data_IF_232578679637
#
_entry.id   IF_232578679637
#
_cell.length_a   1.000
_cell.length_b   1.000
_cell.length_c   1.000
_cell.angle_alpha   90.00
_cell.angle_beta   90.00
_cell.angle_gamma   90.00
#
_symmetry.space_group_name_H-M   'P 1'
#
loop_
_entity.id
_entity.type
_entity.pdbx_description
1 polymer ?
#
# COMPACT_ATOMS: atom_id res chain seq x y z
N UNK A 1 -3.62 -0.61 46.27
CA UNK A 1 -3.72 0.06 45.99
C UNK A 1 -3.78 -0.18 45.12
N UNK A 2 -3.35 -0.26 44.92
CA UNK A 2 -3.47 -0.08 44.19
C UNK A 2 -3.11 0.06 42.77
N UNK A 3 -3.12 -0.61 42.80
CA UNK A 3 -3.16 -0.05 42.17
C UNK A 3 -3.59 -0.86 41.35
N UNK A 4 -2.97 -1.32 41.54
CA UNK A 4 -3.01 -1.20 40.74
C UNK A 4 -3.21 -1.57 39.81
N UNK A 5 -3.72 -1.61 39.65
CA UNK A 5 -3.76 -1.55 38.71
C UNK A 5 -3.79 -1.35 37.72
N UNK A 6 -3.70 -1.50 38.09
CA UNK A 6 -4.10 -1.59 37.35
C UNK A 6 -3.69 -1.40 36.19
N UNK A 7 -3.30 -1.99 36.62
CA UNK A 7 -3.57 -2.26 35.76
C UNK A 7 -3.37 -3.15 34.60
N UNK A 8 -4.16 -3.34 34.87
CA UNK A 8 -4.27 -3.82 34.19
C UNK A 8 -4.75 -3.58 33.25
N UNK A 9 -4.45 -2.89 33.08
CA UNK A 9 -5.48 -2.81 32.21
C UNK A 9 -4.84 -2.76 31.70
N UNK A 10 -4.56 -2.93 31.57
CA UNK A 10 -3.98 -3.23 30.81
C UNK A 10 -4.03 -3.62 30.05
N UNK A 11 -4.04 -4.15 29.72
CA UNK A 11 -3.39 -4.60 29.01
C UNK A 11 -4.67 -4.62 28.11
N UNK A 12 -5.46 -5.25 27.87
CA UNK A 12 -6.29 -5.63 27.75
C UNK A 12 -6.22 -4.89 26.41
N UNK A 13 -6.38 -4.01 26.69
CA UNK A 13 -6.72 -3.20 26.05
C UNK A 13 -5.90 -3.94 24.76
N UNK A 14 -5.07 -3.94 24.43
CA UNK A 14 -4.65 -4.45 23.71
C UNK A 14 -4.80 -5.41 22.57
N UNK A 15 -5.26 -6.24 23.26
CA UNK A 15 -5.96 -7.76 22.18
C UNK A 15 -6.28 -6.74 20.92
N UNK A 16 -7.46 -5.90 21.21
CA UNK A 16 -8.17 -5.66 20.17
C UNK A 16 -7.88 -4.82 19.15
N UNK A 17 -6.95 -4.48 19.51
CA UNK A 17 -6.04 -3.80 18.69
C UNK A 17 -6.04 -4.37 17.16
N UNK A 18 -5.72 -5.67 17.04
CA UNK A 18 -5.40 -6.23 16.23
C UNK A 18 -6.28 -5.81 14.84
N UNK A 19 -8.04 -5.14 15.50
CA UNK A 19 -8.40 -5.33 14.33
C UNK A 19 -7.66 -4.96 13.12
N UNK A 20 -8.53 -4.46 12.12
CA UNK A 20 -8.45 -4.23 11.17
C UNK A 20 -7.59 -3.17 10.60
N UNK A 21 -6.77 -3.56 10.11
CA UNK A 21 -5.80 -2.67 9.64
C UNK A 21 -6.12 -1.74 8.48
N UNK A 22 -6.54 -2.16 7.24
CA UNK A 22 -7.09 -1.30 6.74
C UNK A 22 -7.93 -0.63 7.45
N UNK A 23 -8.93 -0.54 8.25
CA UNK A 23 -9.14 0.69 8.92
C UNK A 23 -8.55 1.97 8.85
N UNK A 24 -8.23 3.18 8.36
CA UNK A 24 -7.80 4.44 8.50
C UNK A 24 -6.96 4.37 7.42
N UNK A 25 -6.62 3.51 6.35
CA UNK A 25 -6.46 3.58 4.79
C UNK A 25 -6.64 4.54 4.02
N UNK A 26 -6.01 5.77 4.16
CA UNK A 26 -6.59 6.65 2.85
C UNK A 26 -4.95 6.91 1.85
N UNK A 27 -5.11 6.52 0.72
CA UNK A 27 -4.32 6.33 -0.48
C UNK A 27 -4.03 7.77 -0.54
N UNK A 28 -4.81 9.08 -0.09
CA UNK A 28 -4.27 10.43 -0.42
C UNK A 28 -2.98 10.42 0.95
N UNK A 29 -3.32 10.25 2.12
CA UNK A 29 -1.96 10.16 3.12
C UNK A 29 -0.84 9.92 2.37
N UNK A 30 -0.38 9.23 1.40
CA UNK A 30 0.96 9.24 0.56
C UNK A 30 0.90 9.81 -0.05
N UNK A 31 0.51 10.56 -0.75
CA UNK A 31 0.46 12.18 -1.15
C UNK A 31 1.67 11.35 -2.42
N UNK A 32 0.67 10.29 -3.17
CA UNK A 32 1.06 9.76 -4.66
C UNK A 32 0.66 11.30 -5.41
N UNK A 33 1.96 11.15 -6.61
CA UNK A 33 1.55 11.64 -8.09
C UNK A 33 1.96 11.27 -9.21
N UNK A 34 0.68 11.19 -9.65
CA UNK A 34 0.81 9.85 -11.05
C UNK A 34 1.54 10.31 -11.94
N UNK A 35 1.58 9.61 -13.00
CA UNK A 35 2.29 10.25 -14.38
C UNK A 35 1.81 9.66 -15.18
N UNK A 36 2.38 9.77 -16.19
CA UNK A 36 1.66 8.65 -17.54
C UNK A 36 3.47 7.87 -17.86
N UNK A 37 2.75 6.67 -18.21
CA UNK A 37 4.29 6.07 -17.97
C UNK A 37 5.03 6.20 -19.97
N UNK A 38 5.84 6.21 -20.42
CA UNK A 38 6.41 6.78 -20.93
C UNK A 38 6.42 5.43 -22.80
N UNK A 39 5.64 3.88 -22.48
CA UNK A 39 5.95 2.92 -23.17
C UNK A 39 4.32 2.60 -22.94
N UNK A 40 4.00 1.90 -24.31
CA UNK A 40 2.42 1.55 -24.55
C UNK A 40 2.68 -0.09 -24.18
N UNK A 41 3.46 -0.63 -23.47
CA UNK A 41 3.97 -2.14 -23.13
C UNK A 41 3.76 -2.25 -21.92
N UNK A 42 2.59 -3.36 -21.09
CA UNK A 42 2.40 -3.62 -20.11
C UNK A 42 3.62 -4.50 -19.42
N UNK A 43 4.23 -4.54 -18.08
CA UNK A 43 5.05 -4.82 -17.69
C UNK A 43 4.66 -6.62 -17.41
N UNK A 44 3.91 -6.60 -16.88
CA UNK A 44 3.71 -8.02 -16.47
C UNK A 44 2.96 -8.84 -17.62
N UNK A 45 2.45 -8.19 -18.82
CA UNK A 45 1.77 -8.86 -19.56
C UNK A 45 2.97 -9.04 -20.95
N UNK A 46 4.15 -8.21 -20.95
CA UNK A 46 5.24 -7.65 -22.08
C UNK A 46 4.02 -7.38 -23.79
N UNK A 47 3.17 -7.12 -23.48
CA UNK A 47 2.46 -6.73 -24.59
C UNK A 47 1.82 -5.34 -25.01
N UNK A 48 1.75 -4.63 -25.87
CA UNK A 48 1.07 -3.65 -25.84
C UNK A 48 -0.64 -3.19 -25.51
N UNK A 49 -0.93 -2.91 -24.89
CA UNK A 49 -2.07 -2.13 -24.24
C UNK A 49 -2.65 -0.65 -24.72
N UNK A 50 -4.20 -0.51 -24.79
CA UNK A 50 -4.15 0.60 -25.18
C UNK A 50 -4.29 1.60 -23.86
N UNK A 51 -4.58 1.03 -22.90
CA UNK A 51 -5.31 1.63 -21.49
C UNK A 51 -3.98 1.26 -20.62
N UNK A 52 -2.87 1.88 -20.61
CA UNK A 52 -1.85 2.36 -19.43
C UNK A 52 -1.39 2.91 -18.50
N UNK A 53 -1.30 2.45 -17.05
CA UNK A 53 -1.08 3.39 -16.00
C UNK A 53 0.06 2.53 -15.53
N UNK A 54 0.53 3.45 -14.14
CA UNK A 54 1.73 3.35 -13.49
C UNK A 54 0.96 2.55 -12.13
N UNK A 55 2.13 1.04 -12.06
CA UNK A 55 1.34 0.53 -11.43
C UNK A 55 2.34 0.23 -9.84
N UNK A 56 1.98 0.34 -8.58
CA UNK A 56 2.98 0.02 -7.46
C UNK A 56 2.95 -1.39 -7.66
N UNK A 57 4.64 -1.82 -7.87
CA UNK A 57 4.83 -3.37 -7.79
C UNK A 57 4.49 -3.49 -6.33
N UNK A 58 4.47 -3.73 -4.77
CA UNK A 58 3.66 -3.09 -3.84
C UNK A 58 3.26 -1.95 -3.39
N UNK A 59 1.66 -2.41 -3.15
CA UNK A 59 0.77 -1.31 -3.27
C UNK A 59 0.77 -0.77 -1.86
N UNK A 60 0.00 0.68 -2.18
CA UNK A 60 0.36 1.39 -0.77
C UNK A 60 -0.43 1.05 0.74
N UNK A 61 -1.51 0.36 -0.14
CA UNK A 61 -2.16 -0.24 0.94
C UNK A 61 -1.65 -1.38 1.55
N UNK A 62 -1.28 -2.00 0.50
CA UNK A 62 -0.54 -3.34 1.06
C UNK A 62 0.73 -2.97 2.28
N UNK A 63 1.48 -1.98 1.59
CA UNK A 63 2.60 -0.97 3.02
C UNK A 63 2.36 -0.50 3.91
N UNK A 64 0.62 0.07 3.50
CA UNK A 64 0.38 0.66 4.97
C UNK A 64 -0.16 -0.83 6.18
N UNK A 65 -0.68 -1.76 5.31
CA UNK A 65 -1.11 -2.79 6.52
C UNK A 65 0.55 -3.63 6.67
N UNK A 66 1.34 -3.40 6.19
CA UNK A 66 2.55 -3.80 6.67
C UNK A 66 3.52 -2.94 7.53
N UNK A 67 3.23 -2.41 7.96
CA UNK A 67 3.82 -1.14 8.81
C UNK A 67 3.83 0.36 8.08
N UNK A 68 3.42 0.74 7.39
CA UNK A 68 3.91 2.18 6.63
C UNK A 68 2.62 2.75 7.37
N UNK A 69 1.50 2.24 7.86
CA UNK A 69 0.78 2.68 8.75
C UNK A 69 1.45 3.85 9.73
N UNK A 70 2.27 3.33 10.15
CA UNK A 70 2.93 4.60 11.60
C UNK A 70 4.38 5.50 11.01
N UNK A 71 4.35 5.25 9.95
CA UNK A 71 5.15 5.96 8.89
C UNK A 71 4.81 7.47 9.43
N UNK A 72 5.73 8.51 9.45
CA UNK A 72 5.54 9.94 9.29
C UNK A 72 5.02 10.60 7.38
N UNK A 73 4.36 11.67 6.96
CA UNK A 73 4.07 11.82 6.25
C UNK A 73 5.40 11.81 5.09
N UNK A 74 5.95 12.39 5.40
CA UNK A 74 7.40 12.23 4.70
C UNK A 74 7.89 11.35 3.92
N UNK A 75 7.61 9.78 4.63
CA UNK A 75 8.58 8.58 4.56
C UNK A 75 7.42 7.71 3.76
N UNK A 76 5.97 8.42 4.00
CA UNK A 76 4.89 7.76 3.06
C UNK A 76 4.97 8.47 1.52
N UNK A 77 4.95 9.35 1.69
CA UNK A 77 5.27 10.28 0.38
C UNK A 77 6.74 9.42 -0.54
N UNK A 78 7.49 9.36 -0.38
CA UNK A 78 8.89 9.17 -0.30
C UNK A 78 8.30 7.48 -0.98
N UNK A 79 8.00 7.08 -0.32
CA UNK A 79 7.39 5.31 -0.20
C UNK A 79 6.36 5.65 -1.71
N UNK A 80 5.91 6.34 -1.99
CA UNK A 80 4.48 6.29 -3.32
C UNK A 80 4.91 6.69 -4.19
N UNK A 81 6.33 7.45 -4.49
CA UNK A 81 6.77 8.16 -5.25
C UNK A 81 8.27 7.61 -5.51
N UNK A 82 8.64 6.49 -5.22
CA UNK A 82 9.70 5.80 -5.73
C UNK A 82 9.68 5.26 -6.95
N UNK A 83 10.19 5.77 -7.66
CA UNK A 83 10.30 4.91 -8.97
C UNK A 83 10.63 3.76 -9.07
N UNK A 84 11.35 2.92 -8.05
CA UNK A 84 12.07 1.74 -8.76
C UNK A 84 11.12 1.03 -7.94
N UNK A 85 9.93 0.90 -7.46
CA UNK A 85 8.45 0.05 -7.09
C UNK A 85 7.43 0.54 -8.32
N UNK A 86 7.64 1.04 -9.09
CA UNK A 86 6.41 1.70 -9.86
C UNK A 86 6.79 0.90 -11.48
N UNK A 87 5.68 0.39 -12.16
CA UNK A 87 5.88 -0.76 -13.36
C UNK A 87 4.74 0.21 -13.86
N UNK A 88 4.90 -0.14 -15.24
CA UNK A 88 3.88 0.48 -16.53
C UNK A 88 2.76 -0.74 -15.94
N UNK A 89 1.53 -0.59 -16.29
CA UNK A 89 0.33 -1.72 -16.22
C UNK A 89 -0.83 -1.49 -17.25
N UNK A 90 -0.92 -2.67 -18.19
CA UNK A 90 -2.47 -2.49 -18.78
C UNK A 90 -3.28 -2.28 -17.46
N UNK A 91 -4.40 -1.55 -17.56
CA UNK A 91 -5.69 -0.92 -16.66
C UNK A 91 -6.11 -2.53 -16.65
N UNK A 92 -6.37 -3.23 -17.44
CA UNK A 92 -7.34 -4.41 -16.91
C UNK A 92 -6.41 -5.46 -16.23
N UNK A 93 -4.85 -5.70 -16.10
CA UNK A 93 -4.15 -6.35 -15.28
C UNK A 93 -4.10 -5.04 -13.64
N UNK A 94 -4.03 -3.84 -14.26
CA UNK A 94 -3.51 -3.81 -12.66
C UNK A 94 -4.90 -3.57 -11.98
N UNK A 95 -6.00 -3.58 -12.59
CA UNK A 95 -7.46 -3.47 -11.76
C UNK A 95 -7.65 -5.01 -11.07
N UNK A 96 -7.39 -5.80 -11.52
CA UNK A 96 -6.87 -7.30 -11.26
C UNK A 96 -5.97 -7.37 -10.59
N UNK A 97 -4.71 -6.95 -10.45
CA UNK A 97 -3.96 -7.32 -9.13
C UNK A 97 -4.75 -5.85 -7.86
N UNK A 98 -5.26 -4.88 -8.17
CA UNK A 98 -5.70 -4.50 -7.03
C UNK A 98 -4.13 -4.60 -5.73
N UNK A 99 -5.00 -4.59 -4.59
CA UNK A 99 -3.38 -4.56 -3.56
C UNK A 99 -2.98 -6.01 -3.38
N UNK A 100 -3.20 -7.35 -3.90
CA UNK A 100 -1.78 -8.41 -4.07
C UNK A 100 -0.73 -8.12 -4.31
N UNK A 101 -0.35 -8.69 -3.44
CA UNK A 101 1.55 -8.37 -3.38
C UNK A 101 2.05 -9.35 -4.52
N UNK A 102 3.26 -9.18 -4.62
CA UNK A 102 3.89 -9.72 -5.80
C UNK A 102 3.87 -10.90 -5.97
N UNK A 103 4.21 -11.22 -4.47
CA UNK A 103 4.54 -12.95 -4.90
C UNK A 103 3.04 -13.92 -4.32
N UNK A 104 1.63 -12.87 -4.26
CA UNK A 104 0.46 -13.45 -4.80
C UNK A 104 0.65 -13.46 -6.31
N UNK A 105 0.61 -12.47 -6.64
CA UNK A 105 0.24 -12.01 -8.65
C UNK A 105 1.38 -13.00 -9.51
N UNK A 106 2.22 -12.30 -8.89
CA UNK A 106 3.53 -12.98 -10.07
C UNK A 106 3.87 -14.40 -9.99
#
# INVERSE_FOLDING_TARGET
MKTLFKTLTVSIAMGTVSLSFADGYDRKDFNYRSYKPNTSIGFYTNKPCDFINIDHIVSLKDAYESGAASWGASKKKAFANDRSNHVPSCGRVNSSKGSATPKDFL
#
